data_IF_759594600945
#
_entry.id   IF_759594600945
#
_cell.length_a   1.000
_cell.length_b   1.000
_cell.length_c   1.000
_cell.angle_alpha   90.00
_cell.angle_beta   90.00
_cell.angle_gamma   90.00
#
_symmetry.space_group_name_H-M   'P 1'
#
loop_
_entity.id
_entity.type
_entity.pdbx_description
1 polymer ?
#
# COMPACT_ATOMS: atom_id res chain seq x y z
N UNK A 1 11.56 -13.69 22.93
CA UNK A 1 11.92 -14.63 21.72
C UNK A 1 12.22 -13.49 20.81
N UNK A 2 13.30 -13.16 20.04
CA UNK A 2 13.45 -12.11 19.32
C UNK A 2 12.27 -12.38 18.06
N UNK A 3 11.62 -12.80 17.86
CA UNK A 3 10.58 -12.95 16.73
C UNK A 3 10.48 -12.51 16.15
N UNK A 4 9.89 -11.15 16.78
CA UNK A 4 9.26 -9.87 15.73
C UNK A 4 10.90 -9.27 14.89
N UNK A 5 11.69 -9.47 15.91
CA UNK A 5 13.08 -8.93 14.85
C UNK A 5 13.51 -10.16 13.79
N UNK A 6 13.30 -10.92 13.95
CA UNK A 6 13.37 -11.99 12.85
C UNK A 6 13.37 -11.95 11.51
N UNK A 7 14.38 -12.28 10.46
CA UNK A 7 13.98 -11.64 9.15
C UNK A 7 13.23 -12.48 8.32
N UNK A 8 12.21 -13.43 8.79
CA UNK A 8 11.16 -13.94 8.24
C UNK A 8 9.65 -12.89 8.76
N UNK A 9 9.59 -12.33 10.20
CA UNK A 9 8.84 -11.46 10.70
C UNK A 9 8.95 -10.19 9.94
N UNK A 10 10.07 -9.50 9.46
CA UNK A 10 10.40 -8.20 9.09
C UNK A 10 10.05 -8.71 7.26
N UNK A 11 10.29 -9.49 6.99
CA UNK A 11 9.90 -10.61 5.39
C UNK A 11 8.27 -10.37 5.03
N UNK A 12 7.80 -10.61 6.31
CA UNK A 12 6.51 -10.85 6.28
C UNK A 12 5.57 -9.57 6.48
N UNK A 13 6.37 -8.80 7.35
CA UNK A 13 5.16 -7.14 7.47
C UNK A 13 5.53 -6.80 5.93
N UNK A 14 6.78 -6.75 5.74
CA UNK A 14 6.84 -5.96 4.50
C UNK A 14 5.91 -6.66 3.16
N UNK A 15 5.73 -7.90 2.84
CA UNK A 15 4.72 -8.63 1.98
C UNK A 15 3.16 -8.25 2.11
N UNK A 16 3.40 -7.66 3.71
CA UNK A 16 1.62 -7.66 3.78
C UNK A 16 1.34 -6.28 3.87
N UNK A 17 2.40 -5.09 3.62
CA UNK A 17 2.35 -3.79 3.37
C UNK A 17 2.27 -4.07 1.93
N UNK A 18 2.99 -4.44 1.08
CA UNK A 18 2.77 -4.77 -0.26
C UNK A 18 1.63 -4.79 -0.52
N UNK A 19 0.70 -5.98 -0.35
CA UNK A 19 -0.62 -6.23 -0.48
C UNK A 19 -1.86 -5.22 -0.35
N UNK A 20 -1.39 -4.74 1.12
CA UNK A 20 -2.29 -3.97 1.42
C UNK A 20 -2.56 -2.34 0.64
N UNK A 21 -1.04 -2.08 -0.04
CA UNK A 21 -0.95 -0.95 -0.92
C UNK A 21 -1.02 -0.73 -2.10
N UNK A 22 -0.30 -2.30 -3.23
CA UNK A 22 -1.32 -3.02 -4.32
C UNK A 22 -1.96 -3.88 -4.48
N UNK A 23 -2.36 -4.80 -3.66
CA UNK A 23 -3.49 -5.75 -3.91
C UNK A 23 -2.18 -7.26 -4.44
N UNK A 24 -0.83 -7.07 -3.86
CA UNK A 24 -0.24 -7.80 -4.65
C UNK A 24 0.07 -8.97 -3.64
N UNK A 25 -0.45 -10.13 -3.96
CA UNK A 25 -0.30 -12.13 -3.16
C UNK A 25 0.65 -12.31 -3.42
N UNK A 26 1.54 -13.18 -2.77
CA UNK A 26 2.37 -13.68 -3.33
C UNK A 26 3.05 -14.74 -1.72
N UNK A 27 3.75 -15.60 -2.02
CA UNK A 27 3.84 -16.16 -1.26
C UNK A 27 5.85 -16.20 -0.62
N UNK A 28 5.93 -15.21 -1.26
CA UNK A 28 7.28 -14.80 -0.66
C UNK A 28 7.50 -13.70 -1.11
N UNK A 29 8.48 -12.10 -0.28
CA UNK A 29 9.02 -11.26 -0.53
C UNK A 29 9.28 -10.27 -1.91
N UNK A 30 10.33 -11.75 -2.33
CA UNK A 30 10.68 -11.43 -3.65
C UNK A 30 9.91 -11.48 -4.69
N UNK A 31 8.94 -12.94 -4.98
CA UNK A 31 7.54 -12.53 -5.81
C UNK A 31 7.10 -11.42 -5.59
N UNK A 32 6.47 -11.18 -4.16
CA UNK A 32 5.90 -9.88 -3.82
C UNK A 32 6.68 -8.56 -4.75
N UNK A 33 7.55 -8.14 -4.93
CA UNK A 33 8.52 -7.13 -5.17
C UNK A 33 8.27 -7.27 -7.05
N UNK A 34 8.39 -8.25 -7.34
CA UNK A 34 8.49 -8.55 -8.54
C UNK A 34 7.04 -8.26 -9.49
N UNK A 35 6.39 -8.56 -8.65
CA UNK A 35 4.76 -8.20 -9.32
C UNK A 35 4.49 -7.01 -8.66
N UNK A 36 5.22 -6.48 -7.66
CA UNK A 36 4.70 -4.53 -8.04
C UNK A 36 5.41 -3.78 -8.56
N UNK A 37 6.82 -4.53 -9.05
CA UNK A 37 7.82 -3.92 -9.80
C UNK A 37 7.60 -2.82 -10.13
N UNK A 38 7.53 -2.28 -10.89
CA UNK A 38 7.66 -0.66 -11.50
C UNK A 38 7.30 0.28 -10.82
N UNK A 39 5.85 0.02 -9.93
CA UNK A 39 5.41 0.77 -8.95
C UNK A 39 5.61 1.13 -7.89
N UNK A 40 7.08 0.53 -7.64
CA UNK A 40 7.67 0.39 -6.61
C UNK A 40 9.16 1.70 -6.81
N UNK A 41 9.31 2.35 -5.74
CA UNK A 41 10.42 3.27 -5.87
C UNK A 41 11.70 2.65 -6.15
N UNK A 42 13.17 3.13 -6.63
CA UNK A 42 14.54 2.61 -6.39
C UNK A 42 14.66 2.64 -5.17
N UNK A 43 14.25 3.62 -4.47
CA UNK A 43 14.89 3.18 -2.96
C UNK A 43 14.38 2.24 -2.43
N UNK A 44 12.99 2.13 -2.41
CA UNK A 44 12.23 1.49 -1.92
C UNK A 44 12.53 -0.22 -2.35
N UNK A 45 12.96 -0.47 -3.61
CA UNK A 45 13.22 -1.46 -4.40
C UNK A 45 14.22 -2.30 -3.61
N UNK A 46 15.33 -1.13 -3.67
CA UNK A 46 17.06 -1.04 -2.77
C UNK A 46 16.51 -2.20 -1.28
N UNK A 47 15.38 -1.29 -0.63
CA UNK A 47 15.25 -1.91 0.70
C UNK A 47 14.93 -2.96 0.62
N UNK A 48 13.81 -3.48 -0.51
CA UNK A 48 13.18 -4.74 -0.13
C UNK A 48 13.86 -5.94 -0.74
N UNK A 49 15.48 -5.81 -1.26
CA UNK A 49 16.02 -6.54 -1.96
C UNK A 49 17.34 -6.91 -1.09
N UNK A 50 17.29 -6.02 -0.11
CA UNK A 50 18.31 -5.75 1.24
C UNK A 50 17.70 -7.23 1.89
N UNK A 51 16.28 -6.73 2.40
CA UNK A 51 15.24 -7.66 3.21
C UNK A 51 15.61 -9.34 2.75
N UNK A 52 15.35 -9.39 1.19
CA UNK A 52 15.22 -10.30 0.49
C UNK A 52 16.67 -11.43 0.69
N UNK A 53 17.74 -10.66 0.02
CA UNK A 53 19.11 -10.96 0.09
C UNK A 53 19.36 -11.42 1.85
N UNK A 54 18.93 -10.57 2.69
CA UNK A 54 19.12 -11.26 4.21
C UNK A 54 18.39 -12.85 4.83
N UNK A 55 16.76 -12.49 3.64
CA UNK A 55 16.34 -14.01 4.17
C UNK A 55 17.18 -15.17 3.50
N UNK A 56 18.04 -15.38 2.25
CA UNK A 56 19.06 -15.82 1.22
C UNK A 56 19.95 -16.36 2.56
N UNK A 57 20.40 -15.69 3.26
CA UNK A 57 21.57 -15.28 4.23
C UNK A 57 21.23 -16.11 5.68
N UNK A 58 20.13 -15.39 6.10
CA UNK A 58 19.44 -16.42 7.26
C UNK A 58 19.36 -17.94 7.11
N UNK A 59 18.82 -18.19 5.94
CA UNK A 59 18.64 -19.60 5.62
C UNK A 59 19.75 -20.86 5.39
N UNK A 60 21.28 -20.16 5.56
CA UNK A 60 22.36 -20.74 5.41
C UNK A 60 22.96 -20.22 6.97
N UNK A 61 23.20 -21.27 7.05
CA UNK A 61 24.00 -21.29 9.02
C UNK A 61 24.99 -20.34 9.01
N UNK A 62 25.57 -20.65 7.74
CA UNK A 62 27.25 -20.11 7.66
C UNK A 62 27.04 -18.59 7.51
N UNK A 63 26.32 -17.96 7.07
CA UNK A 63 25.67 -16.43 6.94
C UNK A 63 24.86 -15.89 7.65
N UNK A 64 24.38 -16.49 8.24
CA UNK A 64 23.17 -16.15 9.34
C UNK A 64 23.93 -15.00 10.46
N UNK A 65 25.04 -15.50 11.04
CA UNK A 65 25.83 -14.29 11.76
C UNK A 65 26.09 -12.99 10.76
N UNK A 66 26.37 -12.99 9.78
CA UNK A 66 26.73 -11.91 9.00
C UNK A 66 25.81 -10.82 8.41
N UNK A 67 24.58 -11.19 8.98
CA UNK A 67 23.30 -9.98 8.97
C UNK A 67 23.26 -8.45 9.95
N UNK A 68 23.15 -7.63 9.21
CA UNK A 68 23.22 -6.36 10.15
C UNK A 68 21.77 -5.97 9.88
N UNK A 69 21.47 -6.21 11.82
CA UNK A 69 19.86 -6.06 12.09
C UNK A 69 19.89 -4.46 11.94
N UNK A 70 20.65 -3.78 12.09
CA UNK A 70 20.24 -1.91 11.82
C UNK A 70 19.91 -1.74 10.62
N UNK A 71 21.16 -2.13 9.46
CA UNK A 71 20.66 -1.75 7.84
C UNK A 71 19.40 -2.37 8.15
N UNK A 72 19.06 -3.79 8.07
CA UNK A 72 17.20 -4.39 7.94
C UNK A 72 16.41 -3.77 8.56
N UNK A 73 16.50 -3.26 9.89
CA UNK A 73 15.77 -2.42 10.30
C UNK A 73 15.68 -0.94 9.37
N UNK A 74 16.37 -0.49 9.06
CA UNK A 74 16.43 1.00 8.58
C UNK A 74 15.25 0.54 6.97
N UNK A 75 15.82 -0.18 6.80
CA UNK A 75 15.72 -0.89 5.50
C UNK A 75 13.81 -1.15 5.33
N UNK A 76 13.61 -2.10 6.34
CA UNK A 76 11.79 -2.42 6.97
C UNK A 76 11.13 -0.92 7.39
N UNK A 77 11.76 -0.12 7.70
CA UNK A 77 10.70 1.27 8.13
C UNK A 77 10.27 1.74 7.15
N UNK A 78 11.57 1.79 5.78
CA UNK A 78 11.65 3.20 5.35
C UNK A 78 10.37 2.37 4.29
N UNK A 79 11.05 1.07 3.82
CA UNK A 79 10.13 0.15 2.92
C UNK A 79 7.95 0.79 3.53
N UNK A 80 8.28 0.42 5.02
CA UNK A 80 6.80 0.17 5.36
C UNK A 80 6.32 1.94 5.42
N UNK A 81 6.77 2.49 6.14
CA UNK A 81 6.73 4.02 5.72
C UNK A 81 6.14 4.96 4.44
N UNK A 82 7.10 4.07 3.56
CA UNK A 82 6.40 4.51 1.67
C UNK A 82 4.96 3.57 1.59
N UNK A 83 4.85 2.19 1.66
CA UNK A 83 3.98 2.11 1.47
C UNK A 83 2.69 2.09 2.25
N UNK A 84 2.59 2.58 3.80
CA UNK A 84 1.69 3.38 4.18
C UNK A 84 1.35 4.51 3.87
N UNK A 85 1.93 5.17 3.03
CA UNK A 85 2.02 6.46 2.55
C UNK A 85 0.87 6.14 1.41
N UNK A 86 1.30 5.68 0.57
CA UNK A 86 0.39 4.66 -0.69
C UNK A 86 -1.01 4.51 -0.22
N UNK A 87 -1.08 3.79 0.45
CA UNK A 87 -2.57 2.71 1.17
C UNK A 87 -3.31 4.47 1.70
N UNK A 88 -2.44 5.28 2.55
CA UNK A 88 -3.33 6.36 3.21
C UNK A 88 -4.03 7.12 1.72
N UNK A 89 -3.12 7.72 0.80
CA UNK A 89 -3.11 8.29 -0.31
C UNK A 89 -4.28 7.66 -1.35
N UNK A 90 -4.34 6.69 -1.27
CA UNK A 90 -5.26 5.10 -1.92
C UNK A 90 -7.00 6.00 -0.89
N UNK A 91 -6.99 5.71 0.15
CA UNK A 91 -7.69 5.64 1.10
C UNK A 91 -8.97 7.19 1.08
N UNK A 92 -7.65 8.39 0.28
CA UNK A 92 -8.02 9.91 0.50
C UNK A 92 -8.58 10.11 -1.04
N UNK A 93 -8.11 9.41 -2.20
CA UNK A 93 -8.62 9.63 -3.08
C UNK A 93 -9.98 9.08 -3.65
N UNK A 94 -10.04 7.45 -2.36
CA UNK A 94 -11.67 6.64 -2.69
C UNK A 94 -12.35 7.63 -1.14
N UNK A 95 -11.83 8.48 -0.64
CA UNK A 95 -12.99 9.30 0.48
C UNK A 95 -13.12 10.69 -0.41
N UNK A 96 -12.50 11.12 -1.27
CA UNK A 96 -12.97 12.42 -2.04
C UNK A 96 -13.74 11.98 -3.37
N UNK A 97 -13.39 10.93 -3.95
CA UNK A 97 -14.18 10.36 -4.97
C UNK A 97 -15.63 10.38 -4.48
N UNK A 98 -16.21 9.77 -3.59
CA UNK A 98 -17.29 9.12 -2.94
C UNK A 98 -17.47 10.67 -2.66
N UNK A 99 -17.27 11.71 -1.76
CA UNK A 99 -17.52 13.33 -1.09
C UNK A 99 -18.22 13.74 -2.55
N UNK A 100 -17.41 13.84 -3.62
CA UNK A 100 -17.60 14.35 -4.99
C UNK A 100 -19.25 13.70 -5.74
N UNK A 101 -19.09 12.57 -5.63
CA UNK A 101 -19.94 11.78 -6.01
C UNK A 101 -21.47 12.22 -5.26
N UNK A 102 -21.58 12.37 -4.18
CA UNK A 102 -22.56 12.88 -3.39
C UNK A 102 -23.06 14.28 -3.43
N UNK A 103 -21.88 14.99 -3.73
CA UNK A 103 -22.44 16.41 -3.77
C UNK A 103 -23.14 16.62 -5.28
N UNK A 104 -22.15 15.83 -5.96
CA UNK A 104 -22.97 15.95 -7.52
C UNK A 104 -24.55 15.64 -7.85
N UNK A 105 -24.96 13.86 -7.03
CA UNK A 105 -25.83 13.48 -7.03
C UNK A 105 -27.05 14.27 -6.28
N UNK A 106 -26.54 15.08 -4.71
CA UNK A 106 -27.59 15.63 -4.53
C UNK A 106 -28.08 17.19 -5.41
N UNK A 107 -27.02 17.70 -6.17
CA UNK A 107 -27.11 18.81 -7.27
C UNK A 107 -28.37 18.55 -7.94
N UNK A 108 -28.09 17.24 -8.65
CA UNK A 108 -28.73 16.25 -9.76
C UNK A 108 -30.37 16.30 -8.95
N UNK A 109 -30.46 16.00 -7.96
CA UNK A 109 -31.53 15.96 -7.04
C UNK A 109 -32.25 17.12 -6.88
N UNK A 110 -31.74 18.13 -6.90
CA UNK A 110 -32.28 19.93 -6.32
C UNK A 110 -32.62 20.23 -7.77
N UNK A 111 -31.81 20.06 -9.05
CA UNK A 111 -32.28 20.16 -10.04
C UNK A 111 -33.34 19.89 -10.11
N UNK A 112 -33.66 17.99 -10.32
CA UNK A 112 -34.44 17.54 -11.13
C UNK A 112 -35.81 18.35 -10.55
N UNK A 113 -35.85 18.41 -9.43
CA UNK A 113 -37.07 18.68 -8.44
C UNK A 113 -37.53 19.93 -8.36
N UNK A 114 -36.62 21.16 -9.19
CA UNK A 114 -36.83 22.34 -9.02
C UNK A 114 -37.80 22.20 -10.83
N UNK A 115 -36.99 21.39 -11.43
CA UNK A 115 -37.79 21.59 -13.17
C UNK A 115 -38.95 20.66 -13.16
N UNK A 116 -39.16 19.36 -12.15
CA UNK A 116 -40.78 19.08 -12.05
C UNK A 116 -41.62 20.09 -11.15
N UNK A 117 -40.99 20.76 -10.30
CA UNK A 117 -41.78 21.82 -9.98
C UNK A 117 -42.19 22.98 -10.81
N UNK A 118 -41.52 23.42 -11.48
CA UNK A 118 -41.40 24.08 -12.58
C UNK A 118 -43.03 23.58 -14.01
N UNK A 119 -42.46 22.38 -14.45
CA UNK A 119 -43.13 21.86 -14.99
C UNK A 119 -44.61 21.85 -14.53
N UNK A 120 -44.70 21.83 -13.31
CA UNK A 120 -46.23 21.04 -12.57
C UNK A 120 -46.68 22.04 -12.16
N UNK A 121 -45.99 23.34 -12.30
CA UNK A 121 -46.36 24.48 -11.87
C UNK A 121 -47.09 25.44 -12.84
N UNK A 122 -46.85 25.13 -14.55
CA UNK A 122 -47.32 25.35 -15.64
C UNK A 122 -46.44 26.23 -16.40
N UNK A 123 -45.29 26.61 -15.49
CA UNK A 123 -44.47 27.76 -15.98
C UNK A 123 -43.81 27.60 -17.14
N UNK A 124 -43.71 26.30 -17.31
CA UNK A 124 -42.64 26.03 -19.27
C UNK A 124 -43.80 25.77 -20.24
#
# INVERSE_FOLDING_TARGET
>A
MARDGSIEARAARVRRALDAAFGVRAGTLAQAARKAGRRLPRRVRADIALITAAEDRASNPRLAPTLDNTALSRAEEDALSWLASVDHADARRGALLGLVGTIVFNLLLVVAAFVGWMVWAGHL
#
